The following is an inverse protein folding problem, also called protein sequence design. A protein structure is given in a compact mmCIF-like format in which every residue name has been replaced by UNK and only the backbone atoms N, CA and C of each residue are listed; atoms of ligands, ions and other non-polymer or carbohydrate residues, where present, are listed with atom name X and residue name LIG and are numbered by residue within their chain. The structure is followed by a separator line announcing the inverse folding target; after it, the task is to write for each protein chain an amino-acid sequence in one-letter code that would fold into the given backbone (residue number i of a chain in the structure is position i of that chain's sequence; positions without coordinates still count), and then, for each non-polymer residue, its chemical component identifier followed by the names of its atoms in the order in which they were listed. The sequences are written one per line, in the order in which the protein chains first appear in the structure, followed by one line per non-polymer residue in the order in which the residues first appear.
data_IF_506672094830
#
_entry.id   IF_506672094830
#
_cell.length_a   1.000
_cell.length_b   1.000
_cell.length_c   1.000
_cell.angle_alpha   90.00
_cell.angle_beta   90.00
_cell.angle_gamma   90.00
#
_symmetry.space_group_name_H-M   'P 1'
#
loop_
_entity.id
_entity.type
_entity.pdbx_description
1 polymer ?
#
# COMPACT_ATOMS: atom_id res chain seq x y z
N UNK A 1 11.50 18.78 7.62
CA UNK A 1 11.56 17.24 7.94
C UNK A 1 10.73 16.01 8.84
N UNK A 2 10.20 15.18 8.55
CA UNK A 2 9.51 13.90 9.16
C UNK A 2 10.61 13.21 9.78
N UNK A 3 9.87 12.74 11.95
CA UNK A 3 10.50 12.44 12.32
C UNK A 3 10.25 10.91 12.89
N UNK A 4 11.09 9.92 13.19
CA UNK A 4 10.61 8.80 13.18
C UNK A 4 9.49 9.11 14.57
N UNK A 5 8.38 8.16 14.34
CA UNK A 5 7.09 7.88 15.32
C UNK A 5 7.21 7.18 16.36
N UNK A 6 7.00 7.76 18.03
CA UNK A 6 7.47 6.60 19.28
C UNK A 6 7.11 5.48 18.64
N UNK A 7 7.85 4.45 19.38
CA UNK A 7 7.47 3.11 19.18
C UNK A 7 6.10 2.61 19.88
N UNK A 8 5.88 3.36 20.88
CA UNK A 8 4.38 3.37 21.33
C UNK A 8 3.06 3.49 20.73
N UNK A 9 3.50 5.02 19.62
CA UNK A 9 2.35 4.83 18.35
C UNK A 9 2.29 4.03 17.36
N UNK A 10 2.80 2.98 17.73
CA UNK A 10 2.27 1.57 16.81
C UNK A 10 1.76 0.89 17.10
N UNK A 11 0.93 0.75 18.81
CA UNK A 11 0.42 -0.15 19.95
C UNK A 11 -0.89 -0.37 18.94
N UNK A 12 -1.42 -1.58 18.74
CA UNK A 12 -3.11 -1.46 18.95
C UNK A 12 -3.40 -0.86 17.25
N UNK A 13 -2.50 -0.81 16.51
CA UNK A 13 -2.99 -0.10 15.08
C UNK A 13 -3.02 -1.72 13.97
N UNK A 14 -3.90 -1.20 13.55
CA UNK A 14 -4.23 -2.48 12.77
C UNK A 14 -4.10 -2.53 11.13
N UNK A 15 -3.80 -1.78 10.61
CA UNK A 15 -3.07 -1.47 9.43
C UNK A 15 -2.39 -0.03 9.61
N UNK A 16 -0.97 -0.48 8.51
CA UNK A 16 -0.34 0.76 8.40
C UNK A 16 0.22 0.38 6.92
N UNK A 17 0.16 1.50 5.99
CA UNK A 17 0.70 1.54 4.83
C UNK A 17 1.35 2.48 4.29
N UNK A 18 3.06 2.71 4.44
CA UNK A 18 3.96 3.47 4.20
C UNK A 18 4.16 2.79 2.96
N UNK A 19 4.82 4.18 2.02
CA UNK A 19 5.58 4.06 0.64
C UNK A 19 7.37 3.48 1.51
N UNK A 20 8.11 3.49 0.45
CA UNK A 20 9.50 2.85 0.81
C UNK A 20 10.17 4.04 1.38
N UNK A 21 9.99 5.65 1.18
CA UNK A 21 10.15 6.88 1.70
C UNK A 21 9.81 6.44 2.92
N UNK A 22 8.75 6.55 3.15
CA UNK A 22 8.01 7.29 4.48
C UNK A 22 8.20 5.33 5.74
N UNK A 23 8.02 4.24 5.23
CA UNK A 23 8.74 3.17 5.80
C UNK A 23 10.61 3.29 6.17
N UNK A 24 11.02 4.25 5.40
CA UNK A 24 12.38 4.40 5.93
C UNK A 24 12.88 5.60 6.69
N UNK A 25 11.88 6.24 6.90
CA UNK A 25 11.89 7.15 7.84
C UNK A 25 11.09 6.80 9.09
N UNK A 26 10.02 5.62 9.23
CA UNK A 26 9.49 5.03 10.52
C UNK A 26 11.03 3.74 10.96
N UNK A 27 11.55 3.46 10.32
CA UNK A 27 12.42 2.54 10.98
C UNK A 27 13.66 2.56 11.22
N UNK A 28 13.84 4.11 10.33
CA UNK A 28 15.40 4.98 10.45
C UNK A 28 16.53 4.14 9.85
N UNK A 29 16.53 3.36 8.47
CA UNK A 29 17.57 3.02 7.77
C UNK A 29 16.91 3.10 6.37
N UNK A 30 17.25 2.93 5.40
CA UNK A 30 17.06 2.69 3.99
C UNK A 30 16.45 1.55 3.47
N UNK A 31 15.20 1.76 2.75
CA UNK A 31 14.71 0.45 2.25
C UNK A 31 13.96 0.30 0.91
N UNK A 32 15.23 -0.13 0.40
CA UNK A 32 15.56 0.15 -1.30
C UNK A 32 15.58 -1.02 -2.04
N UNK A 33 16.06 -1.93 -1.10
CA UNK A 33 16.34 -3.64 -1.60
C UNK A 33 14.71 -4.26 -1.02
N UNK A 34 14.74 -5.67 -1.50
CA UNK A 34 13.76 -6.21 -0.58
C UNK A 34 13.92 -6.61 0.33
N UNK A 35 15.35 -6.91 0.70
CA UNK A 35 15.58 -7.46 2.03
C UNK A 35 15.34 -6.43 2.92
N UNK A 36 15.89 -5.45 2.65
CA UNK A 36 15.28 -3.82 3.10
C UNK A 36 13.67 -3.70 3.99
N UNK A 37 12.88 -3.81 2.57
CA UNK A 37 11.91 -3.68 2.64
C UNK A 37 11.28 -4.75 4.16
N UNK A 38 11.20 -6.06 3.81
CA UNK A 38 11.08 -7.12 4.56
C UNK A 38 11.53 -6.27 5.97
N UNK A 39 12.84 -6.31 6.39
CA UNK A 39 13.25 -5.72 7.43
C UNK A 39 12.36 -4.86 7.98
N UNK A 40 12.16 -3.72 7.42
CA UNK A 40 11.23 -2.60 8.11
C UNK A 40 10.22 -3.03 8.25
N UNK A 41 8.81 -4.11 7.12
CA UNK A 41 8.08 -4.65 7.64
C UNK A 41 8.10 -4.94 9.11
N UNK A 42 9.11 -5.76 9.31
CA UNK A 42 9.48 -7.05 10.52
C UNK A 42 9.83 -5.80 11.69
N UNK A 43 10.22 -5.24 11.45
CA UNK A 43 10.21 -3.87 12.15
C UNK A 43 9.10 -3.53 13.25
N UNK A 44 8.11 -2.40 11.69
CA UNK A 44 7.11 -2.11 12.08
C UNK A 44 6.46 -3.17 12.90
N UNK A 45 6.13 -4.19 12.33
CA UNK A 45 5.09 -5.54 13.08
C UNK A 45 5.34 -5.38 14.46
N UNK A 46 6.81 -5.66 14.78
CA UNK A 46 7.97 -5.92 16.33
C UNK A 46 7.16 -4.63 17.10
N UNK A 47 7.23 -3.73 16.52
CA UNK A 47 6.09 -2.62 17.60
C UNK A 47 4.87 -2.00 17.77
N UNK A 48 3.83 -3.59 17.08
CA UNK A 48 2.89 -3.58 17.45
C UNK A 48 1.97 -2.95 16.36
N UNK A 49 2.39 -3.30 15.34
CA UNK A 49 1.49 -3.33 14.13
C UNK A 49 0.59 -4.18 13.60
N UNK A 50 -0.48 -5.03 13.61
CA UNK A 50 -0.80 -5.99 13.01
C UNK A 50 -0.55 -6.14 11.75
N UNK A 51 -1.08 -5.27 11.07
CA UNK A 51 -0.57 -5.65 9.38
C UNK A 51 -0.22 -4.46 8.53
N UNK A 52 1.36 -4.64 8.31
CA UNK A 52 2.14 -3.64 7.71
C UNK A 52 1.78 -3.98 6.51
N UNK A 53 1.74 -2.87 5.20
CA UNK A 53 1.43 -3.20 3.49
C UNK A 53 2.62 -1.92 3.06
N UNK A 54 3.70 -2.32 2.70
CA UNK A 54 4.76 -0.91 1.92
C UNK A 54 4.92 -0.83 0.56
N UNK A 55 3.98 -0.23 0.55
CA UNK A 55 3.67 0.28 -1.10
C UNK A 55 5.31 0.30 -1.71
N UNK A 56 5.48 -0.17 -2.80
CA UNK A 56 6.72 -0.07 -3.86
C UNK A 56 6.58 0.34 -5.40
N UNK A 57 5.63 1.16 -5.38
CA UNK A 57 4.99 2.11 -6.93
C UNK A 57 4.55 0.60 -7.86
N UNK A 58 5.43 0.65 -8.56
CA UNK A 58 4.91 -0.28 -10.11
C UNK A 58 5.35 -1.88 -9.63
N UNK A 59 5.91 -1.89 -8.73
CA UNK A 59 6.34 -3.23 -8.05
C UNK A 59 5.26 -4.26 -7.24
N UNK A 60 4.05 -3.01 -7.53
CA UNK A 60 2.90 -3.64 -6.13
C UNK A 60 3.15 -3.51 -4.14
N UNK A 61 2.89 -4.43 -3.55
CA UNK A 61 2.79 -3.59 -2.20
C UNK A 61 3.31 -5.05 -1.84
N UNK A 62 4.16 -4.62 -0.71
CA UNK A 62 4.99 -5.86 0.01
C UNK A 62 4.32 -6.02 1.25
N UNK A 63 3.33 -7.06 1.75
CA UNK A 63 2.47 -7.35 3.22
C UNK A 63 3.40 -8.34 4.14
N UNK A 64 3.26 -7.58 5.16
CA UNK A 64 3.47 -8.74 6.71
C UNK A 64 2.16 -8.43 7.55
N UNK A 65 1.62 -9.09 7.66
CA UNK A 65 0.55 -9.21 8.38
C UNK A 65 -0.23 -10.50 8.99
N UNK A 66 -0.81 -10.52 9.98
CA UNK A 66 -0.91 -11.48 10.48
C UNK A 66 -1.92 -12.61 9.82
N UNK A 67 -2.59 -12.55 8.74
CA UNK A 67 -3.14 -13.79 7.85
C UNK A 67 -2.11 -13.62 6.43
N UNK A 68 -1.51 -12.96 6.27
CA UNK A 68 -0.52 -13.31 4.84
C UNK A 68 0.77 -12.42 5.21
N UNK A 69 1.62 -13.12 4.29
CA UNK A 69 2.93 -12.42 3.99
C UNK A 69 3.24 -12.71 2.73
N UNK A 70 3.90 -11.57 2.06
CA UNK A 70 4.25 -11.70 0.35
C UNK A 70 4.19 -10.17 0.03
N UNK A 71 4.12 -10.64 -1.50
CA UNK A 71 4.50 -9.49 -2.61
C UNK A 71 2.79 -9.77 -3.10
N UNK A 72 2.27 -8.26 -3.17
CA UNK A 72 0.86 -8.51 -4.38
C UNK A 72 1.30 -7.48 -5.45
N UNK A 73 1.52 -7.85 -6.41
CA UNK A 73 1.63 -7.56 -7.86
C UNK A 73 0.64 -6.20 -8.05
N UNK A 74 1.81 -5.27 -8.20
CA UNK A 74 0.69 -4.18 -9.06
C UNK A 74 0.11 -4.75 -10.49
N UNK A 75 -0.82 -4.31 -10.83
CA UNK A 75 -1.18 -4.18 -12.21
C UNK A 75 -0.26 -3.24 -13.04
N UNK A 76 -0.53 -3.24 -14.69
CA UNK A 76 0.51 -3.02 -15.69
C UNK A 76 -0.48 -1.92 -16.20
N UNK A 77 0.07 -1.16 -16.37
CA UNK A 77 -0.30 0.15 -16.88
C UNK A 77 0.56 0.58 -17.92
N UNK A 78 -0.36 1.14 -19.28
CA UNK A 78 0.51 1.60 -19.80
C UNK A 78 1.46 2.95 -20.17
N UNK A 79 0.44 3.71 -19.56
CA UNK A 79 0.74 4.68 -19.27
C UNK A 79 0.89 5.75 -18.14
N UNK A 80 1.77 5.98 -17.39
CA UNK A 80 2.01 7.15 -15.91
C UNK A 80 1.37 8.69 -16.42
N UNK A 81 0.86 9.39 -16.33
CA UNK A 81 0.34 10.43 -16.21
C UNK A 81 0.75 11.32 -14.67
N UNK A 82 0.41 10.97 -13.50
CA UNK A 82 0.52 11.52 -12.89
C UNK A 82 0.35 10.62 -11.29
N UNK A 83 1.25 10.65 -10.13
CA UNK A 83 1.37 9.71 -9.32
C UNK A 83 0.82 10.73 -8.07
N UNK A 84 0.21 11.58 -8.36
CA UNK A 84 -0.57 12.37 -7.06
C UNK A 84 -1.49 12.12 -6.89
N UNK A 85 -1.93 11.71 -5.60
CA UNK A 85 -3.34 10.79 -5.46
C UNK A 85 -2.88 9.73 -5.42
N UNK A 86 -1.95 8.65 -5.65
CA UNK A 86 -2.08 7.32 -5.91
C UNK A 86 -1.78 6.33 -4.20
N UNK A 87 -1.61 7.16 -3.15
CA UNK A 87 -1.67 6.40 -1.83
C UNK A 87 -2.48 6.76 -1.67
N UNK A 88 -3.51 8.02 -1.41
CA UNK A 88 -4.69 7.99 -0.86
C UNK A 88 -5.95 6.97 -1.94
N UNK A 89 -5.34 7.05 -3.23
CA UNK A 89 -6.57 6.22 -4.10
C UNK A 89 -6.49 4.49 -3.20
N UNK A 90 -4.82 4.30 -3.17
CA UNK A 90 -4.58 2.68 -2.52
C UNK A 90 -5.29 2.71 -1.15
N UNK A 91 -5.37 4.04 -0.06
CA UNK A 91 -5.89 3.61 1.27
C UNK A 91 -7.27 3.16 1.51
N UNK A 92 -7.76 4.81 0.17
CA UNK A 92 -9.19 4.12 0.44
C UNK A 92 -9.83 3.00 -0.52
N UNK A 93 -9.45 2.54 -1.10
CA UNK A 93 -9.60 1.03 -2.05
C UNK A 93 -9.33 0.01 -0.77
N UNK A 94 -8.56 0.30 -0.17
CA UNK A 94 -7.87 -0.96 0.73
C UNK A 94 -9.26 -0.77 1.88
N UNK A 95 -8.86 0.05 2.34
CA UNK A 95 -10.00 0.33 3.82
C UNK A 95 -11.80 0.09 3.30
N UNK A 96 -11.87 0.22 1.55
CA UNK A 96 -13.72 -0.10 1.53
C UNK A 96 -13.83 -1.45 1.32
N UNK A 97 -12.69 -2.20 0.56
CA UNK A 97 -12.48 -3.74 0.21
C UNK A 97 -12.40 -4.68 1.10
N UNK A 98 -11.50 -4.21 2.69
CA UNK A 98 -11.92 -4.57 3.80
C UNK A 98 -13.32 -4.92 4.60
N UNK A 99 -13.30 -3.06 4.38
CA UNK A 99 -14.96 -3.39 5.08
C UNK A 99 -16.02 -4.03 4.50
N UNK A 100 -15.87 -4.80 2.90
CA UNK A 100 -16.95 -5.48 2.33
C UNK A 100 -16.29 -6.80 2.65
N UNK A 101 -15.36 -7.32 3.58
CA UNK A 101 -15.05 -8.61 3.78
C UNK A 101 -14.38 -9.43 2.97
N UNK A 102 -13.53 -9.05 2.18
CA UNK A 102 -12.42 -9.24 1.26
C UNK A 102 -11.22 -9.70 2.42
N UNK A 103 -10.72 -10.49 2.34
CA UNK A 103 -9.22 -10.95 2.92
C UNK A 103 -8.27 -9.90 2.05
N UNK A 104 -7.06 -9.89 2.96
CA UNK A 104 -6.12 -8.88 2.95
C UNK A 104 -5.45 -9.16 1.70
N UNK A 105 -5.08 -10.19 0.92
CA UNK A 105 -4.39 -9.98 -0.20
C UNK A 105 -5.42 -10.01 -1.03
N UNK A 106 -6.66 -10.35 -1.75
CA UNK A 106 -7.84 -9.88 -1.96
C UNK A 106 -7.99 -8.05 -2.24
N UNK A 107 -8.02 -7.48 -0.79
CA UNK A 107 -7.92 -6.01 -0.36
C UNK A 107 -7.33 -5.01 -1.07
N UNK A 108 -5.78 -5.72 -0.99
CA UNK A 108 -4.42 -5.31 -1.37
C UNK A 108 -4.47 -5.46 -2.72
N UNK A 109 -4.96 -6.44 -3.54
CA UNK A 109 -4.69 -6.20 -5.03
C UNK A 109 -5.88 -5.52 -5.43
N UNK A 110 -7.19 -5.17 -5.13
CA UNK A 110 -8.00 -3.96 -5.05
C UNK A 110 -7.15 -2.92 -4.80
N UNK A 111 -6.67 -2.65 -4.25
CA UNK A 111 -6.24 -1.47 -3.66
C UNK A 111 -4.76 -1.39 -4.92
N UNK A 112 -4.03 -2.21 -5.44
CA UNK A 112 -3.02 -1.61 -6.34
C UNK A 112 -3.36 -1.52 -7.74
N UNK A 113 -4.97 -1.86 -7.42
CA UNK A 113 -5.37 -2.13 -8.89
C UNK A 113 -5.83 -0.73 -9.13
N UNK A 114 -6.45 0.19 -8.11
CA UNK A 114 -6.95 1.14 -8.06
C UNK A 114 -6.11 2.65 -8.02
N UNK A 115 -4.93 2.26 -7.39
CA UNK A 115 -4.09 2.85 -7.57
C UNK A 115 -3.15 3.15 -8.84
N UNK A 116 -3.35 1.67 -9.19
CA UNK A 116 -2.49 1.92 -10.78
C UNK A 116 -3.27 2.60 -12.23
N UNK A 117 -4.29 2.25 -11.84
CA UNK A 117 -5.69 3.30 -12.24
C UNK A 117 -4.95 4.94 -12.44
N UNK A 118 -5.17 5.48 -11.19
CA UNK A 118 -5.43 6.64 -10.84
C UNK A 118 -4.09 7.08 -10.89
N UNK A 119 -2.92 6.61 -10.97
CA UNK A 119 -1.63 7.07 -11.75
C UNK A 119 -1.65 7.58 -13.34
N UNK A 120 -2.74 6.60 -14.58
CA UNK A 120 -3.15 6.99 -15.49
C UNK A 120 -4.10 8.35 -16.32
N UNK A 121 -4.10 8.89 -14.78
CA UNK A 121 -5.02 10.27 -15.04
C UNK A 121 -4.54 11.27 -14.39
N UNK A 122 -5.01 12.88 -14.72
CA UNK A 122 -4.10 14.26 -14.26
C UNK A 122 -4.87 13.89 -12.96
N UNK A 123 -4.32 14.55 -12.27
CA UNK A 123 -4.62 15.22 -10.71
C UNK A 123 -5.48 13.97 -10.24
N UNK A 124 -5.83 14.52 -8.40
CA UNK A 124 -6.16 13.44 -7.75
C UNK A 124 -7.43 13.19 -7.89
N UNK A 125 -8.51 14.28 -7.68
CA UNK A 125 -9.61 13.92 -7.28
C UNK A 125 -10.72 13.29 -8.60
N UNK A 126 -10.00 14.06 -9.81
CA UNK A 126 -11.23 12.85 -10.77
C UNK A 126 -10.44 12.22 -11.36
N UNK A 127 -9.19 11.51 -10.71
CA UNK A 127 -8.28 10.67 -11.32
C UNK A 127 -8.65 9.24 -10.45
N UNK A 128 -9.84 9.58 -8.93
CA UNK A 128 -10.11 8.38 -8.73
C UNK A 128 -10.59 7.13 -9.72
N UNK A 129 -10.86 5.79 -9.49
CA UNK A 129 -11.24 5.37 -10.94
C UNK A 129 -12.96 4.35 -9.86
N UNK A 130 -13.60 4.40 -10.80
CA UNK A 130 -14.68 3.70 -10.06
C UNK A 130 -14.98 2.54 -9.78
N UNK A 131 -15.45 1.81 -9.13
CA UNK A 131 -15.56 0.38 -8.58
C UNK A 131 -15.38 -0.53 -10.09
N UNK A 132 -16.36 0.05 -11.10
CA UNK A 132 -16.27 -1.11 -11.85
C UNK A 132 -14.86 -1.12 -13.08
N UNK A 133 -14.59 -0.07 -12.91
CA UNK A 133 -12.55 0.22 -13.93
C UNK A 133 -11.65 -0.89 -13.40
N UNK A 134 -12.08 -0.53 -12.00
CA UNK A 134 -10.90 -1.47 -10.90
C UNK A 134 -11.74 -2.85 -10.93
N UNK A 135 -12.55 -3.42 -11.55
CA UNK A 135 -12.50 -4.85 -11.21
C UNK A 135 -12.39 -5.22 -12.76
N UNK A 136 -12.82 -4.41 -14.09
CA UNK A 136 -12.66 -4.83 -15.20
C UNK A 136 -10.84 -5.17 -15.10
N UNK A 137 -9.88 -4.19 -14.76
CA UNK A 137 -8.44 -4.18 -14.74
C UNK A 137 -8.36 -5.18 -14.02
N UNK A 138 -8.89 -5.89 -12.47
CA UNK A 138 -8.74 -7.09 -12.40
C UNK A 138 -8.59 -8.39 -12.74
N UNK A 139 -10.03 -8.30 -14.07
CA UNK A 139 -10.03 -9.47 -14.91
C UNK A 139 -9.15 -9.39 -15.49
N UNK A 140 -8.40 -8.38 -16.01
CA UNK A 140 -7.57 -8.47 -17.30
C UNK A 140 -6.48 -9.75 -17.10
#
# INVERSE_FOLDING_TARGET
PARPLPATMFEDLDYLTPNESEAALLVGHAVETDAEVEAAAATLRGRGVRNVLITLGERGVYIDGETFQGVVPAIAVDRVVDTIGAGDAFNGALAAALAEGLDLPAAARRACATAGLSVTRPGAAPAVPTRAEVDAALRS
#
